data_IF_174360891004
#
_entry.id   IF_174360891004
#
_cell.length_a   1.000
_cell.length_b   1.000
_cell.length_c   1.000
_cell.angle_alpha   90.00
_cell.angle_beta   90.00
_cell.angle_gamma   90.00
#
_symmetry.space_group_name_H-M   'P 1'
#
loop_
_entity.id
_entity.type
_entity.pdbx_description
1 polymer ?
#
# COMPACT_ATOMS: atom_id res chain seq x y z
N UNK A 1 11.68 -15.30 -2.45
CA UNK A 1 11.93 -16.35 -2.74
C UNK A 1 10.80 -17.24 -3.30
N UNK A 2 10.54 -17.98 -4.53
CA UNK A 2 9.58 -18.55 -5.24
C UNK A 2 9.80 -19.86 -4.89
N UNK A 3 8.48 -20.72 -4.09
CA UNK A 3 9.33 -21.92 -3.48
C UNK A 3 8.82 -23.07 -4.51
N UNK A 4 10.17 -23.26 -4.63
CA UNK A 4 10.50 -24.14 -5.36
C UNK A 4 10.10 -25.68 -4.94
N UNK A 5 9.56 -26.91 -5.45
CA UNK A 5 9.50 -28.15 -5.49
C UNK A 5 10.64 -28.66 -4.61
N UNK A 6 10.93 -29.48 -3.58
CA UNK A 6 11.90 -29.46 -2.59
C UNK A 6 11.53 -31.24 -1.54
N UNK A 7 12.22 -32.08 -1.75
CA UNK A 7 12.36 -32.86 -0.53
C UNK A 7 12.51 -32.82 0.59
N UNK A 8 11.61 -32.99 1.42
CA UNK A 8 11.73 -32.58 3.30
C UNK A 8 12.14 -34.04 4.04
N UNK A 9 13.14 -34.06 4.61
CA UNK A 9 13.33 -35.21 5.04
C UNK A 9 12.58 -35.60 5.97
N UNK A 10 11.27 -35.42 6.13
CA UNK A 10 9.78 -35.81 7.15
C UNK A 10 8.88 -35.31 5.73
N UNK A 11 7.36 -35.73 6.24
CA UNK A 11 6.39 -35.11 5.53
C UNK A 11 6.25 -33.72 5.87
N UNK A 12 5.70 -33.28 4.52
CA UNK A 12 5.25 -31.68 4.85
C UNK A 12 3.95 -31.43 3.97
N UNK A 13 2.65 -30.96 4.54
CA UNK A 13 1.42 -30.81 4.29
C UNK A 13 1.91 -29.47 2.74
N UNK A 14 1.66 -30.10 1.63
CA UNK A 14 1.63 -28.93 0.49
C UNK A 14 1.07 -29.90 -0.93
N UNK A 15 0.21 -29.00 -1.73
CA UNK A 15 -0.58 -29.33 -2.71
C UNK A 15 0.20 -29.35 -3.93
N UNK A 16 1.50 -29.84 -3.57
CA UNK A 16 2.31 -30.00 -4.55
C UNK A 16 3.32 -31.44 -4.28
N UNK A 17 3.39 -32.01 -3.24
CA UNK A 17 3.19 -33.40 -3.00
C UNK A 17 2.52 -34.32 -2.44
N UNK A 18 2.65 -35.81 -2.39
CA UNK A 18 1.42 -36.64 -1.99
C UNK A 18 1.90 -37.42 -0.52
N UNK A 19 2.86 -36.02 -0.20
CA UNK A 19 3.33 -36.58 1.76
C UNK A 19 1.95 -36.80 2.26
N UNK A 20 0.57 -35.98 2.22
CA UNK A 20 -0.37 -36.30 3.06
C UNK A 20 -1.80 -36.99 2.10
N UNK A 21 -2.51 -38.06 2.73
CA UNK A 21 -3.72 -38.07 2.43
C UNK A 21 -4.71 -37.03 1.94
N UNK A 22 -5.84 -37.15 1.21
CA UNK A 22 -6.77 -35.90 1.32
C UNK A 22 -7.92 -36.71 2.18
N UNK A 23 -8.21 -35.85 2.97
CA UNK A 23 -9.09 -34.26 2.96
C UNK A 23 -7.62 -33.39 3.40
N UNK A 24 -6.65 -33.44 4.13
CA UNK A 24 -5.61 -32.64 4.28
C UNK A 24 -5.26 -31.66 3.17
N UNK A 25 -5.27 -30.25 3.80
CA UNK A 25 -5.03 -29.48 2.83
C UNK A 25 -4.66 -27.79 3.69
N UNK A 26 -3.64 -27.09 2.86
CA UNK A 26 -3.59 -26.02 3.66
C UNK A 26 -3.83 -25.14 3.04
N UNK A 27 -4.53 -23.65 2.27
CA UNK A 27 -4.21 -23.05 1.67
C UNK A 27 -4.75 -21.01 2.48
N UNK A 28 -4.04 -20.46 1.87
CA UNK A 28 -4.44 -19.37 2.33
C UNK A 28 -4.96 -18.46 1.08
N UNK A 29 -5.72 -17.39 1.34
CA UNK A 29 -6.53 -16.08 0.58
C UNK A 29 -6.05 -15.19 1.47
N UNK A 30 -5.94 -14.45 0.30
CA UNK A 30 -5.01 -13.14 0.33
C UNK A 30 -5.88 -11.56 -0.39
N UNK A 31 -6.35 -10.95 0.22
CA UNK A 31 -7.19 -9.38 -0.35
C UNK A 31 -6.33 -8.24 -0.12
N UNK A 32 -6.17 -8.33 -1.17
CA UNK A 32 -5.43 -6.68 -0.73
C UNK A 32 -6.29 -5.17 -1.45
N UNK A 33 -5.93 -4.12 -0.40
CA UNK A 33 -6.63 -2.93 -0.80
C UNK A 33 -5.84 -2.05 -0.86
N UNK A 34 -6.07 -1.22 -1.63
CA UNK A 34 -5.21 0.11 -1.85
C UNK A 34 -5.59 1.12 -0.66
N UNK A 35 -4.71 1.69 -0.20
CA UNK A 35 -5.41 3.25 1.01
C UNK A 35 -3.92 4.15 0.75
N UNK A 36 -4.29 5.05 -0.44
CA UNK A 36 -3.47 5.91 -1.21
C UNK A 36 -2.27 5.74 -1.21
N UNK A 37 -1.35 5.63 0.14
CA UNK A 37 -0.19 5.68 0.17
C UNK A 37 0.45 3.74 -0.03
N UNK A 38 -0.25 3.14 1.05
CA UNK A 38 -0.34 1.83 1.77
C UNK A 38 -0.94 0.74 0.77
N UNK A 39 -0.74 -0.43 1.20
CA UNK A 39 -1.56 -1.50 0.48
C UNK A 39 -1.78 -2.40 1.98
N UNK A 40 -3.21 -2.64 2.09
CA UNK A 40 -3.55 -3.16 3.55
C UNK A 40 -3.95 -4.83 2.75
N UNK A 41 -2.97 -5.81 3.33
CA UNK A 41 -2.72 -7.22 3.05
C UNK A 41 -4.33 -8.06 4.14
N UNK A 42 -5.26 -8.33 3.73
CA UNK A 42 -5.68 -9.14 4.35
C UNK A 42 -5.62 -10.71 4.26
N UNK A 43 -5.30 -11.47 5.19
CA UNK A 43 -4.84 -12.66 4.94
C UNK A 43 -5.44 -13.86 5.89
N UNK A 44 -6.70 -14.53 5.00
CA UNK A 44 -6.75 -15.85 5.92
C UNK A 44 -6.58 -17.08 5.40
N UNK A 45 -6.00 -17.84 6.86
CA UNK A 45 -5.10 -19.07 6.63
C UNK A 45 -6.11 -20.16 6.89
N UNK A 46 -6.53 -21.03 5.58
CA UNK A 46 -7.67 -22.35 5.93
C UNK A 46 -6.41 -23.69 5.76
N UNK A 47 -6.84 -23.81 7.50
CA UNK A 47 -5.96 -25.32 7.37
C UNK A 47 -7.62 -26.49 7.40
N UNK A 48 -7.15 -27.48 7.07
CA UNK A 48 -7.69 -28.94 7.09
C UNK A 48 -6.75 -29.64 7.41
N UNK A 49 -6.84 -30.11 8.53
CA UNK A 49 -5.88 -30.88 8.95
C UNK A 49 -6.00 -30.92 10.72
N UNK A 50 -6.27 -32.19 11.54
CA UNK A 50 -6.74 -32.05 12.84
C UNK A 50 -5.24 -31.92 13.65
N UNK A 51 -4.53 -32.77 12.87
CA UNK A 51 -3.40 -33.04 14.17
C UNK A 51 -2.36 -31.37 13.93
N UNK A 52 -2.95 -31.05 12.88
CA UNK A 52 -1.66 -29.51 12.80
C UNK A 52 -2.67 -28.63 13.28
N UNK A 53 -4.05 -28.33 13.44
CA UNK A 53 -4.57 -27.50 14.10
C UNK A 53 -4.55 -27.73 15.36
N UNK A 54 -4.37 -28.89 16.13
CA UNK A 54 -4.00 -29.02 17.35
C UNK A 54 -2.65 -28.43 17.60
N UNK A 55 -1.65 -28.90 16.96
CA UNK A 55 -0.29 -28.13 16.90
C UNK A 55 -0.20 -26.70 17.27
N UNK A 56 -1.44 -25.97 16.18
CA UNK A 56 -1.28 -24.49 16.82
C UNK A 56 -2.52 -24.29 17.78
N UNK A 57 -3.64 -24.52 18.30
CA UNK A 57 -4.10 -24.80 19.56
C UNK A 57 -2.88 -25.03 20.53
N UNK A 58 -2.11 -26.27 20.78
CA UNK A 58 -1.21 -26.01 21.56
C UNK A 58 0.19 -24.90 21.81
N UNK A 59 0.15 -24.15 20.96
CA UNK A 59 0.90 -23.46 20.58
C UNK A 59 2.68 -24.35 19.96
N UNK A 60 2.57 -25.35 19.35
CA UNK A 60 3.52 -25.62 19.21
C UNK A 60 3.55 -25.90 17.70
N UNK A 61 2.68 -25.05 16.88
CA UNK A 61 2.79 -24.80 15.49
C UNK A 61 2.41 -23.16 15.32
N UNK A 62 3.05 -22.93 14.16
CA UNK A 62 2.31 -21.07 13.98
C UNK A 62 2.07 -20.67 12.82
N UNK A 63 0.85 -20.00 12.20
CA UNK A 63 0.97 -19.81 11.08
C UNK A 63 2.11 -18.36 10.77
N UNK A 64 2.94 -18.68 9.44
CA UNK A 64 3.82 -17.45 8.92
C UNK A 64 3.56 -17.49 7.78
N UNK A 65 3.60 -16.08 7.81
CA UNK A 65 3.49 -15.19 6.36
C UNK A 65 5.35 -14.55 6.28
N UNK A 66 6.10 -14.99 4.89
CA UNK A 66 7.06 -14.40 4.34
C UNK A 66 6.57 -13.12 3.01
N UNK A 67 7.29 -12.47 3.55
CA UNK A 67 6.84 -10.40 2.56
C UNK A 67 8.70 -10.29 2.24
N UNK A 68 8.73 -10.43 0.72
CA UNK A 68 9.81 -9.56 0.20
C UNK A 68 9.27 -9.20 -1.14
N UNK A 69 10.30 -8.03 -1.17
CA UNK A 69 10.49 -7.20 -2.28
C UNK A 69 11.85 -7.36 -3.33
N UNK A 70 12.13 -7.64 -4.05
CA UNK A 70 13.18 -7.64 -4.73
C UNK A 70 13.56 -6.26 -4.89
N UNK A 71 12.54 -5.10 -5.27
CA UNK A 71 13.52 -4.04 -5.65
C UNK A 71 13.53 -2.83 -4.55
N UNK A 72 13.37 -3.43 -3.55
CA UNK A 72 13.36 -2.48 -2.10
C UNK A 72 14.32 -3.42 -1.17
N UNK A 73 14.47 -4.38 -1.31
CA UNK A 73 15.14 -5.14 -0.52
C UNK A 73 14.43 -5.68 0.84
N UNK A 74 13.40 -5.36 0.66
CA UNK A 74 11.91 -5.29 2.09
C UNK A 74 12.37 -7.00 1.78
N UNK A 75 12.35 -7.27 3.65
CA UNK A 75 11.90 -8.36 4.07
C UNK A 75 11.54 -8.60 5.21
N UNK A 76 10.39 -9.14 5.28
CA UNK A 76 9.21 -9.30 6.84
C UNK A 76 8.67 -10.82 7.15
N UNK A 77 8.92 -10.95 8.23
CA UNK A 77 8.45 -12.35 8.84
C UNK A 77 7.03 -11.87 9.46
N UNK A 78 5.86 -12.81 9.53
CA UNK A 78 4.61 -12.47 10.43
C UNK A 78 4.44 -13.33 10.86
N UNK A 79 4.24 -13.80 11.99
CA UNK A 79 3.92 -15.30 12.71
C UNK A 79 2.59 -15.08 13.50
N UNK A 80 2.02 -15.40 13.24
CA UNK A 80 0.12 -15.96 14.11
C UNK A 80 -0.35 -17.15 14.24
N UNK A 81 -1.48 -17.03 15.27
CA UNK A 81 -1.72 -18.43 15.71
C UNK A 81 -3.41 -18.20 15.26
N UNK A 82 -3.41 -17.02 15.13
CA UNK A 82 -5.01 -16.53 14.41
C UNK A 82 -5.06 -17.08 12.78
N UNK A 83 -6.23 -17.26 12.52
CA UNK A 83 -6.68 -17.37 11.36
C UNK A 83 -7.27 -16.71 10.64
N UNK A 84 -7.52 -15.26 10.58
CA UNK A 84 -7.20 -14.40 10.39
C UNK A 84 -5.87 -13.33 10.49
N UNK A 85 -5.44 -12.12 9.26
CA UNK A 85 -4.79 -11.26 10.01
C UNK A 85 -4.72 -10.03 8.99
N UNK A 86 -4.06 -8.88 9.38
CA UNK A 86 -4.53 -7.73 8.65
C UNK A 86 -2.79 -6.96 8.52
N UNK A 87 -2.05 -6.70 7.45
CA UNK A 87 -1.29 -6.60 7.32
C UNK A 87 -1.15 -5.17 6.67
N UNK A 88 -0.53 -4.29 7.32
CA UNK A 88 0.11 -2.64 6.24
C UNK A 88 1.12 -2.78 5.66
N UNK A 89 1.54 -3.07 4.75
CA UNK A 89 2.51 -2.79 3.38
C UNK A 89 2.93 -1.03 3.55
N UNK A 90 3.32 -0.50 4.07
CA UNK A 90 3.83 0.93 3.29
C UNK A 90 4.52 1.46 2.19
N UNK A 91 4.75 2.50 1.54
CA UNK A 91 4.79 2.81 0.14
C UNK A 91 6.29 2.84 -0.01
N UNK A 92 6.78 2.98 0.71
CA UNK A 92 8.77 2.89 0.83
C UNK A 92 8.95 1.60 1.07
N UNK A 93 8.12 0.27 0.90
CA UNK A 93 8.85 -1.00 1.32
C UNK A 93 8.11 -1.65 -0.20
N UNK A 94 7.56 -1.02 -0.33
CA UNK A 94 6.53 -1.31 -2.41
C UNK A 94 6.76 -0.42 -3.51
N UNK A 95 7.63 -1.47 -3.84
CA UNK A 95 8.23 -1.00 -5.05
C UNK A 95 8.37 -2.60 -6.71
N UNK A 96 7.61 -2.22 -7.29
CA UNK A 96 8.11 -3.62 -8.40
C UNK A 96 7.02 -4.64 -7.52
N UNK A 97 7.66 -5.97 -7.89
CA UNK A 97 7.15 -7.35 -7.42
C UNK A 97 8.06 -7.55 -6.21
N UNK A 98 6.17 -7.89 -5.58
CA UNK A 98 6.34 -8.01 -3.95
C UNK A 98 5.95 -9.72 -4.21
N UNK A 99 6.33 -10.49 -3.10
CA UNK A 99 6.46 -12.12 -2.94
C UNK A 99 6.07 -12.04 -1.71
N UNK A 100 5.40 -12.92 -1.44
CA UNK A 100 4.32 -13.65 -0.26
C UNK A 100 4.47 -15.03 -0.29
N UNK A 101 4.96 -15.89 0.56
CA UNK A 101 5.27 -16.94 0.96
C UNK A 101 4.68 -17.81 2.48
N UNK A 102 3.78 -18.83 2.19
CA UNK A 102 2.89 -18.96 3.93
C UNK A 102 3.30 -20.29 4.31
N UNK A 103 3.62 -20.76 5.85
CA UNK A 103 3.94 -21.51 6.34
C UNK A 103 3.17 -21.99 7.12
N UNK A 104 3.42 -22.81 7.40
CA UNK A 104 3.06 -23.25 8.98
C UNK A 104 4.50 -23.81 9.71
N UNK A 105 5.06 -23.66 10.57
CA UNK A 105 6.76 -23.95 11.50
C UNK A 105 6.18 -23.95 12.82
N UNK A 106 6.98 -25.20 12.89
CA UNK A 106 7.01 -25.84 14.37
C UNK A 106 7.67 -24.45 15.58
N UNK A 107 7.39 -24.09 16.19
CA UNK A 107 7.63 -23.13 17.03
C UNK A 107 8.47 -23.71 17.94
N UNK A 108 8.70 -24.91 18.51
CA UNK A 108 9.26 -25.67 19.38
C UNK A 108 9.74 -27.07 18.74
N UNK A 109 10.64 -27.79 19.49
CA UNK A 109 10.80 -28.85 19.04
C UNK A 109 9.46 -29.79 19.39
N UNK A 110 9.19 -30.72 18.10
CA UNK A 110 8.51 -31.65 18.36
C UNK A 110 8.56 -32.83 18.16
N UNK A 111 8.48 -34.15 18.99
CA UNK A 111 9.08 -35.49 19.16
C UNK A 111 7.87 -36.58 19.15
N UNK A 112 8.82 -37.10 18.35
CA UNK A 112 7.51 -38.03 17.61
C UNK A 112 6.41 -37.61 16.74
N UNK A 113 6.53 -36.45 16.34
CA UNK A 113 5.05 -36.02 15.40
C UNK A 113 4.80 -37.13 14.42
N UNK A 114 3.50 -37.14 14.51
CA UNK A 114 2.87 -38.38 13.56
C UNK A 114 1.39 -37.94 13.51
N UNK A 115 0.91 -37.69 11.86
CA UNK A 115 -0.25 -37.91 11.42
C UNK A 115 -1.07 -38.66 10.70
N UNK A 116 -2.17 -38.98 11.25
CA UNK A 116 -3.24 -40.18 10.39
C UNK A 116 -3.30 -39.59 9.29
N UNK A 117 -3.24 -38.72 8.83
CA UNK A 117 -3.51 -38.32 7.20
C UNK A 117 -2.08 -38.14 6.05
N UNK A 118 -0.98 -38.65 7.28
CA UNK A 118 0.54 -39.33 6.19
C UNK A 118 -0.27 -40.08 5.02
N UNK A 119 0.60 -39.99 3.92
CA UNK A 119 0.61 -40.96 3.47
C UNK A 119 1.17 -42.54 3.48
N UNK A 120 0.51 -43.75 2.77
CA UNK A 120 1.02 -44.83 3.45
C UNK A 120 2.63 -45.39 3.90
N UNK A 121 3.38 -44.57 2.63
CA UNK A 121 4.91 -44.69 3.30
C UNK A 121 5.20 -44.07 4.36
N UNK A 122 4.42 -43.52 4.89
CA UNK A 122 5.38 -42.68 6.44
C UNK A 122 3.89 -42.84 7.43
N UNK A 123 2.91 -44.20 7.33
CA UNK A 123 1.76 -44.75 8.16
C UNK A 123 2.23 -44.84 9.45
N UNK A 124 3.48 -45.92 9.27
CA UNK A 124 4.29 -46.23 10.92
C UNK A 124 5.03 -45.75 11.31
N UNK A 125 5.61 -44.49 10.83
CA UNK A 125 6.68 -43.88 11.21
C UNK A 125 6.45 -42.60 11.79
N UNK A 126 7.12 -42.35 12.73
CA UNK A 126 7.19 -41.24 13.78
C UNK A 126 8.07 -39.88 13.19
N UNK A 127 7.94 -38.54 13.10
CA UNK A 127 9.11 -37.63 13.18
C UNK A 127 9.63 -36.96 13.94
N UNK A 128 10.92 -36.58 14.26
CA UNK A 128 11.06 -35.31 14.95
C UNK A 128 11.04 -33.99 14.74
N UNK A 129 10.32 -33.09 14.55
CA UNK A 129 10.79 -31.46 14.17
C UNK A 129 11.28 -30.67 15.45
N UNK A 130 12.43 -29.98 14.37
CA UNK A 130 13.30 -28.97 15.14
C UNK A 130 12.38 -27.84 15.57
N UNK A 131 12.11 -26.83 15.72
CA UNK A 131 12.25 -25.51 16.35
C UNK A 131 12.42 -24.91 14.51
N UNK A 132 11.37 -24.30 13.79
CA UNK A 132 11.49 -23.75 12.74
C UNK A 132 11.00 -24.44 11.50
N UNK A 133 11.64 -25.68 11.51
CA UNK A 133 10.94 -26.80 10.43
C UNK A 133 9.34 -26.24 10.08
N UNK A 134 9.70 -26.67 8.60
CA UNK A 134 8.17 -25.99 8.02
C UNK A 134 7.04 -27.23 8.17
N UNK A 135 6.03 -27.39 8.89
CA UNK A 135 5.04 -28.44 8.12
C UNK A 135 4.07 -28.67 7.41
N UNK A 136 3.59 -27.26 7.21
CA UNK A 136 2.77 -27.31 5.68
C UNK A 136 3.65 -26.21 4.79
N UNK A 137 2.76 -25.82 3.38
CA UNK A 137 2.77 -24.44 2.74
C UNK A 137 2.30 -24.79 1.89
N UNK A 138 1.36 -23.65 1.72
CA UNK A 138 0.16 -23.04 0.93
C UNK A 138 0.95 -22.32 -0.35
N UNK A 139 0.52 -22.31 -1.17
CA UNK A 139 1.00 -21.11 -2.82
C UNK A 139 0.76 -19.85 -2.33
N UNK A 140 2.01 -19.19 -3.02
CA UNK A 140 2.61 -18.06 -2.91
C UNK A 140 1.99 -17.20 -3.42
N UNK A 141 1.53 -15.78 -2.79
CA UNK A 141 0.90 -14.57 -3.83
C UNK A 141 1.91 -13.63 -4.70
N UNK A 142 1.54 -13.16 -5.55
CA UNK A 142 2.36 -12.07 -6.01
C UNK A 142 1.48 -11.04 -6.55
N UNK A 143 2.35 -10.13 -6.33
CA UNK A 143 1.95 -8.66 -6.96
C UNK A 143 2.69 -7.77 -7.01
N UNK A 144 2.25 -6.98 -8.79
CA UNK A 144 3.20 -6.32 -8.78
C UNK A 144 2.83 -4.39 -8.77
N UNK A 145 3.39 -4.09 -8.02
CA UNK A 145 3.29 -2.48 -7.71
C UNK A 145 3.51 -2.00 -8.63
N UNK A 146 3.06 -1.14 -9.50
CA UNK A 146 3.82 0.18 -9.96
C UNK A 146 3.32 1.56 -9.27
N UNK A 147 4.74 2.14 -9.31
CA UNK A 147 3.86 3.72 -8.09
C UNK A 147 3.35 4.38 -9.43
N UNK A 148 2.18 4.97 -9.70
CA UNK A 148 1.73 5.76 -10.67
C UNK A 148 1.90 7.53 -10.58
N UNK A 149 2.85 7.68 -11.38
CA UNK A 149 3.17 9.04 -11.29
C UNK A 149 1.84 9.66 -12.06
N UNK A 150 1.68 9.62 -12.43
CA UNK A 150 0.00 9.11 -13.64
C UNK A 150 -1.08 10.24 -12.79
N UNK A 151 -1.34 9.68 -11.66
CA UNK A 151 -2.51 10.25 -10.44
C UNK A 151 -1.81 11.83 -10.51
N UNK A 152 -0.79 12.41 -10.08
CA UNK A 152 -0.67 13.64 -9.87
C UNK A 152 -0.14 14.42 -10.78
N UNK A 153 -0.12 13.62 -12.65
CA UNK A 153 -0.39 14.41 -13.85
C UNK A 153 -2.30 14.85 -13.67
N UNK A 154 -3.03 14.15 -13.61
CA UNK A 154 -4.40 14.11 -12.99
C UNK A 154 -4.61 15.33 -12.70
N UNK A 155 -3.75 15.31 -10.96
CA UNK A 155 -4.26 16.42 -9.72
C UNK A 155 -3.76 17.60 -10.43
N UNK A 156 -2.63 18.12 -11.23
CA UNK A 156 -2.01 19.76 -11.95
C UNK A 156 -3.31 19.29 -12.75
N UNK A 157 -3.83 18.55 -13.76
CA UNK A 157 -4.85 18.95 -14.57
C UNK A 157 -6.28 19.47 -13.96
N UNK A 158 -6.30 19.61 -13.06
CA UNK A 158 -7.41 20.14 -12.20
C UNK A 158 -7.21 21.73 -12.04
N UNK A 159 -6.15 21.88 -11.63
CA UNK A 159 -5.69 23.24 -11.21
C UNK A 159 -5.57 24.03 -12.70
N UNK A 160 -5.84 25.63 -12.85
CA UNK A 160 -4.94 26.06 -13.48
C UNK A 160 -4.58 27.27 -12.93
N UNK A 161 -3.26 27.77 -13.04
CA UNK A 161 -2.43 28.91 -12.76
C UNK A 161 -2.58 30.06 -13.41
N UNK A 162 -3.03 31.12 -12.82
CA UNK A 162 -3.46 32.27 -13.73
C UNK A 162 -2.57 33.58 -13.28
N UNK A 163 -1.67 33.92 -14.15
CA UNK A 163 -1.92 35.75 -13.60
C UNK A 163 -2.68 36.45 -13.39
N UNK A 164 -1.89 37.08 -12.16
CA UNK A 164 -2.85 38.08 -12.13
C UNK A 164 -2.62 39.80 -12.76
N UNK A 165 -3.29 40.71 -13.32
CA UNK A 165 -2.93 41.78 -14.28
C UNK A 165 -3.03 42.62 -13.33
N UNK A 166 -2.90 42.66 -11.90
CA UNK A 166 -2.62 44.21 -11.04
C UNK A 166 -1.61 44.18 -10.41
N UNK A 167 -1.01 44.92 -10.56
CA UNK A 167 0.16 45.66 -9.89
C UNK A 167 0.29 45.62 -8.44
N UNK A 168 -0.68 45.87 -7.64
CA UNK A 168 -0.70 45.91 -5.67
C UNK A 168 0.08 43.88 -5.71
N UNK A 169 0.91 44.16 -4.95
CA UNK A 169 1.50 43.25 -4.27
C UNK A 169 0.40 42.38 -3.49
N UNK A 170 -0.51 41.39 -4.30
CA UNK A 170 -1.56 40.54 -3.04
C UNK A 170 -1.03 39.59 -2.90
N UNK A 171 -1.62 38.67 -2.13
CA UNK A 171 -1.09 37.19 -2.05
C UNK A 171 -1.94 36.33 -2.79
N UNK A 172 -1.76 34.94 -2.81
CA UNK A 172 -2.40 33.78 -3.68
C UNK A 172 -3.87 33.80 -3.60
N UNK A 173 -4.32 33.76 -4.54
CA UNK A 173 -5.83 33.33 -4.47
C UNK A 173 -6.24 32.42 -5.33
N UNK A 174 -7.33 31.69 -5.02
CA UNK A 174 -8.10 30.42 -5.11
C UNK A 174 -9.42 30.68 -5.26
N UNK A 175 -10.31 30.23 -6.29
CA UNK A 175 -11.07 30.31 -7.52
C UNK A 175 -11.81 28.92 -7.64
N UNK A 176 -13.02 28.58 -7.14
CA UNK A 176 -13.77 27.01 -7.18
C UNK A 176 -14.69 27.12 -7.79
N UNK A 177 -14.97 28.25 -8.66
CA UNK A 177 -16.17 28.50 -9.09
C UNK A 177 -16.33 28.18 -10.84
N UNK A 178 -15.28 27.68 -11.14
CA UNK A 178 -14.96 26.89 -12.91
C UNK A 178 -14.53 25.94 -12.84
N UNK A 179 -14.56 25.20 -14.06
CA UNK A 179 -14.48 23.75 -14.58
C UNK A 179 -13.29 22.98 -13.82
N UNK A 180 -12.20 24.09 -13.59
CA UNK A 180 -10.40 24.15 -13.00
C UNK A 180 -10.53 25.05 -11.67
N UNK A 181 -9.83 24.41 -10.49
CA UNK A 181 -9.88 25.42 -9.54
C UNK A 181 -8.74 26.61 -10.58
N UNK A 182 -8.98 27.88 -10.09
CA UNK A 182 -8.31 28.97 -10.77
C UNK A 182 -7.10 29.34 -9.44
N UNK A 183 -6.12 29.52 -9.55
CA UNK A 183 -4.40 29.68 -8.76
C UNK A 183 -4.62 31.00 -8.39
N UNK A 184 -4.46 32.41 -8.64
CA UNK A 184 -4.46 33.67 -9.14
C UNK A 184 -2.83 33.94 -8.50
N UNK A 185 -1.88 34.44 -9.25
CA UNK A 185 -0.44 34.52 -8.97
C UNK A 185 -0.25 35.98 -9.27
N UNK A 186 0.60 36.62 -8.20
CA UNK A 186 0.89 38.05 -8.94
C UNK A 186 2.42 37.77 -9.88
N UNK A 187 2.36 38.86 -10.75
CA UNK A 187 3.32 38.47 -12.19
C UNK A 187 4.04 38.38 -12.19
N UNK A 188 5.20 38.86 -10.83
CA UNK A 188 6.53 37.85 -10.57
C UNK A 188 6.55 36.76 -10.27
N UNK A 189 5.61 35.88 -9.57
CA UNK A 189 5.32 34.70 -8.75
C UNK A 189 5.08 34.09 -9.59
N UNK A 190 3.99 35.00 -10.77
CA UNK A 190 3.75 33.43 -12.05
C UNK A 190 4.82 33.33 -13.10
N UNK A 191 5.66 34.33 -12.96
CA UNK A 191 7.03 33.96 -13.84
C UNK A 191 7.43 32.93 -13.50
N UNK A 192 8.11 33.14 -12.21
CA UNK A 192 8.95 32.02 -11.34
C UNK A 192 8.15 30.87 -11.31
N UNK A 193 6.96 30.24 -10.90
CA UNK A 193 6.43 29.49 -11.10
C UNK A 193 6.52 28.91 -12.45
N UNK A 194 5.81 29.87 -13.87
CA UNK A 194 6.10 29.09 -15.27
C UNK A 194 7.40 28.29 -14.99
N UNK A 195 8.50 29.16 -15.29
CA UNK A 195 9.99 28.67 -15.44
C UNK A 195 10.18 27.54 -14.35
N UNK A 196 10.20 27.46 -13.36
CA UNK A 196 9.93 26.42 -12.64
C UNK A 196 9.36 24.54 -12.66
N UNK A 197 7.95 25.29 -12.90
CA UNK A 197 7.04 23.91 -13.50
C UNK A 197 7.30 23.13 -14.73
N UNK A 198 8.44 23.90 -15.54
CA UNK A 198 8.70 23.27 -16.77
C UNK A 198 9.91 22.22 -15.98
N UNK A 199 10.88 22.38 -15.47
CA UNK A 199 11.92 21.31 -14.93
C UNK A 199 11.33 20.48 -14.19
N UNK A 200 10.87 19.26 -14.68
CA UNK A 200 10.61 17.94 -14.05
C UNK A 200 11.28 17.74 -12.74
N UNK A 201 12.79 18.27 -12.06
CA UNK A 201 13.12 18.29 -11.22
C UNK A 201 12.83 18.53 -10.08
N UNK A 202 11.88 19.89 -10.14
CA UNK A 202 11.46 20.86 -9.30
C UNK A 202 9.85 20.88 -9.93
N UNK A 203 9.10 20.31 -10.31
CA UNK A 203 7.91 19.97 -10.20
C UNK A 203 6.64 19.84 -8.96
N UNK A 204 8.02 18.48 -8.52
CA UNK A 204 7.34 18.46 -6.95
C UNK A 204 7.38 19.29 -5.78
N UNK A 205 8.83 20.07 -6.05
CA UNK A 205 8.93 21.56 -4.32
C UNK A 205 7.77 22.17 -4.91
N UNK A 206 7.48 22.70 -6.57
CA UNK A 206 6.80 23.62 -6.64
C UNK A 206 5.14 23.35 -6.56
N UNK A 207 4.88 22.01 -6.66
CA UNK A 207 3.59 21.37 -6.12
C UNK A 207 2.89 22.08 -4.96
N UNK A 208 4.57 20.95 -3.76
CA UNK A 208 4.20 21.27 -2.95
C UNK A 208 4.34 22.81 -2.18
N UNK A 209 4.30 23.97 -2.90
CA UNK A 209 4.11 24.95 -2.44
C UNK A 209 3.02 25.93 -2.51
N UNK A 210 2.55 25.32 -3.98
CA UNK A 210 1.52 26.07 -4.85
C UNK A 210 -0.28 25.51 -4.46
N UNK A 211 -0.13 23.76 -4.73
CA UNK A 211 -1.24 22.77 -5.33
C UNK A 211 -1.40 22.35 -3.38
N UNK A 212 -0.50 22.09 -2.65
CA UNK A 212 -0.78 22.06 -1.52
C UNK A 212 -1.57 22.75 -1.25
N UNK A 213 -0.87 23.96 -0.27
CA UNK A 213 -1.43 24.82 0.44
C UNK A 213 -3.57 24.98 -0.21
N UNK A 214 -3.13 24.63 -1.53
CA UNK A 214 -4.83 25.36 -2.02
C UNK A 214 -5.30 24.23 -2.05
N UNK A 215 -5.32 22.85 -2.22
CA UNK A 215 -6.37 21.92 -1.86
C UNK A 215 -6.62 21.68 -0.22
N UNK A 216 -5.64 22.49 0.81
CA UNK A 216 -5.71 22.72 2.20
C UNK A 216 -7.00 23.32 2.41
N UNK A 217 -7.29 24.67 1.87
CA UNK A 217 -8.18 25.43 1.58
C UNK A 217 -9.19 25.44 0.90
N UNK A 218 -9.15 24.23 -0.08
CA UNK A 218 -10.41 23.58 -0.62
C UNK A 218 -11.00 22.68 0.20
N UNK A 219 -10.33 21.70 0.56
CA UNK A 219 -11.18 21.24 1.69
C UNK A 219 -12.06 21.54 3.04
N UNK A 220 -11.53 23.14 3.25
CA UNK A 220 -11.75 23.79 4.33
C UNK A 220 -13.05 24.38 4.01
N UNK A 221 -12.88 25.04 2.52
CA UNK A 221 -14.64 25.13 1.83
C UNK A 221 -15.49 24.06 1.69
N UNK A 222 -14.94 22.97 1.16
CA UNK A 222 -15.97 21.75 1.22
C UNK A 222 -16.33 21.22 2.78
N UNK A 223 -15.59 21.85 3.72
CA UNK A 223 -16.49 21.02 4.80
C UNK A 223 -17.06 22.14 5.04
N UNK A 224 -17.36 23.28 5.12
CA UNK A 224 -18.67 24.46 5.56
C UNK A 224 -19.77 23.98 4.39
N UNK A 225 -19.19 24.41 2.96
CA UNK A 225 -20.21 24.67 2.24
C UNK A 225 -20.98 22.98 1.53
N UNK A 226 -20.53 22.23 2.06
CA UNK A 226 -20.84 20.67 1.26
C UNK A 226 -22.38 20.45 0.83
N UNK A 227 -23.16 20.84 1.86
CA UNK A 227 -24.58 20.47 1.67
C UNK A 227 -25.22 21.94 0.64
N UNK A 228 -24.77 22.92 0.53
CA UNK A 228 -25.29 24.48 0.23
C UNK A 228 -24.89 24.22 -0.99
N UNK A 229 -23.89 23.98 -1.54
CA UNK A 229 -23.02 24.30 -3.19
C UNK A 229 -23.58 22.89 -4.08
N UNK A 230 -24.02 22.66 -5.07
CA UNK A 230 -24.09 21.38 -5.68
C UNK A 230 -22.29 21.39 -6.36
N UNK A 231 -21.43 20.27 -5.98
CA UNK A 231 -19.89 20.90 -6.64
C UNK A 231 -19.69 19.61 -7.64
N UNK A 232 -20.42 18.62 -7.65
CA UNK A 232 -21.05 17.73 -8.73
C UNK A 232 -20.67 18.08 -10.11
N UNK A 233 -21.15 19.24 -10.47
CA UNK A 233 -20.78 19.74 -12.19
C UNK A 233 -19.19 19.96 -12.84
N UNK A 234 -18.63 20.16 -11.22
CA UNK A 234 -17.21 20.84 -11.46
C UNK A 234 -16.06 19.54 -11.74
N UNK A 235 -15.53 19.75 -12.84
CA UNK A 235 -14.84 18.61 -13.40
C UNK A 235 -13.37 18.54 -11.74
N UNK A 236 -13.25 19.47 -11.68
CA UNK A 236 -12.00 19.28 -10.29
C UNK A 236 -12.80 18.37 -9.50
N UNK A 237 -14.25 19.09 -8.84
CA UNK A 237 -14.53 18.15 -7.73
C UNK A 237 -14.73 16.47 -8.00
N UNK A 238 -15.32 15.95 -9.32
CA UNK A 238 -15.17 14.90 -10.06
C UNK A 238 -14.25 14.46 -9.46
N UNK A 239 -13.01 14.92 -10.22
CA UNK A 239 -11.45 14.16 -10.08
C UNK A 239 -11.15 13.87 -8.62
N UNK A 240 -11.52 15.12 -7.62
CA UNK A 240 -11.16 14.58 -6.32
C UNK A 240 -12.19 13.27 -5.55
N UNK A 241 -13.34 13.13 -5.94
CA UNK A 241 -14.52 12.17 -5.93
C UNK A 241 -13.82 11.07 -6.34
N UNK A 242 -12.93 10.77 -7.36
CA UNK A 242 -12.54 10.05 -8.60
C UNK A 242 -11.27 9.35 -7.27
N UNK A 243 -10.34 10.58 -7.22
CA UNK A 243 -9.31 9.65 -6.55
C UNK A 243 -9.81 9.22 -4.96
N UNK A 244 -10.52 9.37 -4.28
CA UNK A 244 -11.49 9.06 -2.84
C UNK A 244 -11.29 7.61 -3.44
N UNK A 245 -12.27 8.06 -4.22
CA UNK A 245 -13.09 6.28 -4.68
C UNK A 245 -12.10 4.97 -4.73
N UNK A 246 -11.31 5.60 -5.76
CA UNK A 246 -10.13 4.39 -6.14
C UNK A 246 -9.48 4.10 -4.68
N UNK A 247 -9.23 5.12 -3.54
CA UNK A 247 -8.23 4.17 -2.25
C UNK A 247 -9.86 4.15 -1.19
N UNK A 248 -11.15 3.73 -2.30
CA UNK A 248 -11.68 2.82 -1.18
C UNK A 248 -12.24 4.04 -0.17
N UNK A 249 -12.54 4.84 -0.07
CA UNK A 249 -13.29 6.56 0.14
C UNK A 249 -14.09 7.00 -0.34
N UNK A 250 -15.47 7.50 -0.07
CA UNK A 250 -16.07 8.58 -0.58
C UNK A 250 -15.55 9.75 0.08
N UNK A 251 -15.66 10.16 -0.79
CA UNK A 251 -15.58 12.04 -0.81
C UNK A 251 -16.85 12.74 0.22
N UNK A 252 -17.30 12.62 1.27
CA UNK A 252 -18.68 13.12 1.77
C UNK A 252 -18.51 14.05 2.72
N UNK A 253 -19.44 14.33 2.94
CA UNK A 253 -19.49 15.24 4.54
C UNK A 253 -19.31 14.86 5.59
N UNK A 254 -19.24 13.58 6.13
CA UNK A 254 -19.01 12.38 6.89
C UNK A 254 -17.44 12.71 7.16
N UNK A 255 -16.57 12.05 6.17
CA UNK A 255 -14.99 11.94 5.82
C UNK A 255 -14.70 13.63 5.88
N UNK A 256 -15.22 14.58 5.55
CA UNK A 256 -14.90 16.14 5.77
C UNK A 256 -14.88 16.36 7.35
N UNK A 257 -15.66 15.74 7.36
CA UNK A 257 -15.90 16.81 9.37
C UNK A 257 -14.98 15.59 10.01
N UNK A 258 -14.93 14.26 10.09
CA UNK A 258 -14.24 14.05 10.88
C UNK A 258 -12.29 13.86 10.56
N UNK A 259 -11.78 13.90 9.42
CA UNK A 259 -10.82 14.37 8.79
C UNK A 259 -9.81 15.99 8.96
N UNK A 260 -8.63 15.87 9.13
CA UNK A 260 -8.29 17.20 8.80
C UNK A 260 -8.17 17.67 7.60
N UNK A 261 -8.56 19.30 7.50
CA UNK A 261 -8.30 19.48 5.76
C UNK A 261 -6.32 19.45 5.30
N UNK A 262 -5.60 19.40 5.85
CA UNK A 262 -4.20 19.17 5.83
C UNK A 262 -4.30 17.79 5.81
N UNK A 263 -4.74 16.76 5.95
CA UNK A 263 -4.29 15.45 6.22
C UNK A 263 -4.90 14.79 4.44
N UNK A 264 -6.03 15.24 4.17
CA UNK A 264 -7.42 15.03 2.94
C UNK A 264 -5.96 15.43 1.82
N UNK A 265 -5.21 16.91 1.83
CA UNK A 265 -4.61 17.30 0.89
C UNK A 265 -3.41 16.74 0.40
N UNK A 266 -2.63 16.36 1.74
CA UNK A 266 -1.62 15.47 1.72
C UNK A 266 -1.64 14.24 1.03
N UNK A 267 -2.98 13.44 1.13
CA UNK A 267 -3.06 12.03 0.81
C UNK A 267 -3.45 12.30 -0.56
N UNK A 268 -4.14 12.99 -1.20
CA UNK A 268 -5.02 13.71 -2.45
C UNK A 268 -3.31 13.68 -3.33
N UNK A 269 -2.58 14.02 -2.71
CA UNK A 269 -0.83 14.63 -3.58
C UNK A 269 -0.17 13.56 -3.12
N UNK A 270 -0.01 12.35 -2.44
CA UNK A 270 0.73 11.76 -2.21
C UNK A 270 1.79 12.45 -1.59
N UNK A 271 1.71 12.94 -0.76
CA UNK A 271 2.55 13.42 0.54
C UNK A 271 3.75 14.30 -0.03
N UNK A 272 2.96 15.58 -0.75
CA UNK A 272 4.12 16.15 -1.59
C UNK A 272 5.13 17.00 -0.36
N UNK A 273 4.99 16.90 0.47
CA UNK A 273 6.09 17.58 1.64
C UNK A 273 7.49 16.45 1.23
N UNK A 274 7.07 15.54 1.20
CA UNK A 274 8.46 14.26 1.67
C UNK A 274 8.63 14.08 0.58
N UNK A 275 7.86 14.37 -1.16
CA UNK A 275 8.48 14.21 -2.34
C UNK A 275 8.98 15.44 -2.65
N UNK A 276 8.56 16.33 -2.03
CA UNK A 276 9.56 17.51 -2.30
C UNK A 276 10.62 17.55 -1.84
N UNK A 277 10.96 17.48 -0.58
CA UNK A 277 12.49 17.09 0.06
C UNK A 277 13.34 16.09 -0.45
N UNK A 278 12.94 14.68 -0.95
CA UNK A 278 13.50 14.01 -1.59
C UNK A 278 13.96 14.32 -3.13
N UNK A 279 13.03 15.45 -3.68
CA UNK A 279 13.59 16.18 -5.08
C UNK A 279 14.24 16.90 -4.80
N UNK A 280 14.57 17.72 -3.82
CA UNK A 280 15.70 18.63 -3.50
C UNK A 280 17.31 17.86 -3.12
N UNK A 281 16.55 17.13 -2.28
CA UNK A 281 18.53 16.58 -1.81
C UNK A 281 18.90 15.74 -3.15
N UNK A 282 18.25 15.08 -4.16
CA UNK A 282 18.74 14.41 -5.59
C UNK A 282 19.05 15.85 -6.66
N UNK A 283 18.90 16.40 -6.33
CA UNK A 283 18.93 18.08 -6.99
C UNK A 283 20.67 17.79 -6.91
N UNK A 284 21.32 17.91 -5.59
CA UNK A 284 22.40 18.33 -4.74
C UNK A 284 23.23 17.25 -5.54
N UNK A 285 23.00 15.83 -5.16
CA UNK A 285 23.74 14.78 -5.20
C UNK A 285 24.28 14.64 -6.69
N UNK A 286 23.70 15.31 -8.00
CA UNK A 286 23.77 15.83 -9.22
C UNK A 286 24.75 16.19 -10.19
N UNK A 287 24.93 17.14 -9.03
CA UNK A 287 25.90 18.15 -8.93
C UNK A 287 27.44 18.39 -8.54
N UNK A 288 27.93 17.00 -8.15
CA UNK A 288 28.87 16.56 -7.52
C UNK A 288 29.58 15.13 -8.41
N UNK A 289 28.97 15.15 -9.83
CA UNK A 289 29.80 14.03 -10.43
C UNK A 289 29.69 15.03 -12.02
N UNK A 290 30.32 16.13 -11.83
CA UNK A 290 31.52 16.69 -13.34
C UNK A 290 33.12 16.80 -12.55
#
# INVERSE_FOLDING_TARGET
MEIKYKLYPYPVLWDKNDDYKKPSKFSVEVEPKEDFKNIKLKINFLLKDKEIEKLIKENKAEYVVHIEGSSTYFREIISTKETEISYVLKDRDILGRLQVNFFILARQDIKNYKNDNFNEDYSSETFNLKKGNIIAIADGYRFDIEKNDDELGKISSIFSICKKETVEQTGMTIDMGYEKIRIGLNITDYVNYSQLSQNPNKVESVNSIIIFPALIYIFEQLKKDFNETDYTEYKWFRALENIFKKNGEDLNKGLLENEISIDLAQRVLNYPIERAFNSLINEDEGDDEE
#
